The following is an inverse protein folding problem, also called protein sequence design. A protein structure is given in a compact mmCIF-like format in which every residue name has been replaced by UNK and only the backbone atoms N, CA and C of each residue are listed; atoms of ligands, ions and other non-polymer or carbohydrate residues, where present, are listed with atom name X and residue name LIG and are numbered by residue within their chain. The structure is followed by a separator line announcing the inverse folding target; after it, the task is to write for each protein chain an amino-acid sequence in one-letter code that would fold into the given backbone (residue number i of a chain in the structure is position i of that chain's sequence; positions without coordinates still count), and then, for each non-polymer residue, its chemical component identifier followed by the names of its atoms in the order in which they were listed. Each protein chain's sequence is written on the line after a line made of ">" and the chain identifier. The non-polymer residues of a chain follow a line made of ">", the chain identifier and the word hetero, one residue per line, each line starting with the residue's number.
data_IF_932636939122
#
_entry.id   IF_932636939122
#
_cell.length_a   1.000
_cell.length_b   1.000
_cell.length_c   1.000
_cell.angle_alpha   90.00
_cell.angle_beta   90.00
_cell.angle_gamma   90.00
#
_symmetry.space_group_name_H-M   'P 1'
#
loop_
_entity.id
_entity.type
_entity.pdbx_description
1 polymer ?
#
# COMPACT_ATOMS: atom_id res chain seq x y z
N UNK A 1 -1.04 35.82 14.60
CA UNK A 1 -1.64 34.48 14.95
C UNK A 1 -2.33 35.02 16.23
N UNK A 2 -3.67 34.77 16.70
CA UNK A 2 -3.97 35.44 17.80
C UNK A 2 -4.18 33.52 19.02
N UNK A 3 -3.30 33.87 19.82
CA UNK A 3 -3.31 32.47 20.52
C UNK A 3 -4.89 32.36 21.52
N UNK A 4 -5.32 31.77 20.56
CA UNK A 4 -7.21 31.42 21.36
C UNK A 4 -7.06 30.59 22.74
N UNK A 5 -6.62 31.67 23.81
CA UNK A 5 -6.42 30.84 25.20
C UNK A 5 -7.41 29.72 25.45
N UNK A 6 -8.57 29.49 25.38
CA UNK A 6 -9.80 28.85 25.65
C UNK A 6 -10.39 28.67 24.63
N UNK A 7 -10.00 27.71 23.60
CA UNK A 7 -10.75 26.85 22.72
C UNK A 7 -11.04 25.81 23.25
N UNK A 8 -12.12 25.32 23.24
CA UNK A 8 -12.75 23.44 23.35
C UNK A 8 -12.31 22.35 21.94
N UNK A 9 -12.16 21.19 22.55
CA UNK A 9 -11.28 20.70 22.15
C UNK A 9 -12.33 20.27 20.49
N UNK A 10 -13.61 20.21 21.00
CA UNK A 10 -14.62 20.12 19.77
C UNK A 10 -14.60 20.90 18.61
N UNK A 11 -14.40 22.28 19.19
CA UNK A 11 -14.48 23.56 18.07
C UNK A 11 -13.37 23.46 17.47
N UNK A 12 -11.73 22.73 18.03
CA UNK A 12 -10.41 22.86 16.96
C UNK A 12 -10.60 21.35 16.32
N UNK A 13 -11.59 20.64 16.47
CA UNK A 13 -11.71 19.39 16.01
C UNK A 13 -12.21 20.00 14.39
N UNK A 14 -13.31 20.78 14.43
CA UNK A 14 -14.14 21.15 13.42
C UNK A 14 -13.24 21.73 13.01
N UNK A 15 -12.13 22.82 13.10
CA UNK A 15 -11.29 23.84 12.29
C UNK A 15 -10.28 22.91 11.55
N UNK A 16 -9.81 21.55 12.15
CA UNK A 16 -9.04 21.37 11.18
C UNK A 16 -9.92 20.35 10.22
N UNK A 17 -11.12 19.80 10.21
CA UNK A 17 -11.85 19.55 9.29
C UNK A 17 -12.22 19.97 8.53
N UNK A 18 -12.58 21.56 8.77
CA UNK A 18 -12.78 22.98 7.47
C UNK A 18 -11.38 23.41 7.02
N UNK A 19 -10.49 22.81 7.25
CA UNK A 19 -8.97 23.24 6.75
C UNK A 19 -8.93 21.64 5.82
N UNK A 20 -9.50 20.76 5.51
CA UNK A 20 -9.38 19.46 4.91
C UNK A 20 -8.54 18.46 5.61
N UNK A 21 -8.39 18.56 7.06
CA UNK A 21 -7.63 17.42 7.97
C UNK A 21 -8.78 16.58 8.83
N UNK A 22 -8.08 15.51 7.92
CA UNK A 22 -9.03 14.36 8.94
C UNK A 22 -8.40 13.14 9.69
N UNK A 23 -7.09 14.25 10.30
CA UNK A 23 -6.55 13.68 11.52
C UNK A 23 -5.49 14.23 12.06
N UNK A 24 -4.84 14.00 13.13
CA UNK A 24 -4.44 14.55 14.14
C UNK A 24 -3.22 13.78 14.68
N UNK A 25 -2.22 14.35 15.37
CA UNK A 25 -1.48 13.58 16.02
C UNK A 25 -1.72 14.47 17.56
N UNK A 26 -1.71 13.49 18.73
CA UNK A 26 -1.70 14.25 20.12
C UNK A 26 -0.86 15.27 20.21
N UNK A 27 0.20 14.92 20.00
CA UNK A 27 1.46 16.23 20.10
C UNK A 27 0.94 17.65 19.09
N UNK A 28 0.53 17.62 18.16
CA UNK A 28 -0.34 18.55 17.56
C UNK A 28 -1.45 19.17 18.33
N UNK A 29 -2.16 18.55 18.58
CA UNK A 29 -3.06 18.90 19.84
C UNK A 29 -2.72 19.65 20.89
N UNK A 30 -1.40 19.21 21.76
CA UNK A 30 -0.79 19.81 22.65
C UNK A 30 -0.11 21.07 22.26
N UNK A 31 0.13 21.26 21.11
CA UNK A 31 0.71 22.52 20.28
C UNK A 31 -0.47 23.05 20.16
N UNK A 32 -1.21 22.69 20.07
CA UNK A 32 -2.48 24.06 19.41
C UNK A 32 -3.35 24.51 20.71
N UNK A 33 -3.50 23.93 21.33
CA UNK A 33 -4.05 23.97 23.43
C UNK A 33 -2.99 23.71 24.22
N UNK A 34 -2.07 24.30 24.81
CA UNK A 34 -1.09 24.10 25.24
C UNK A 34 -1.55 24.72 27.08
N UNK A 35 -2.95 25.22 27.25
CA UNK A 35 -3.61 25.92 28.24
C UNK A 35 -4.52 24.48 28.79
N UNK A 36 -4.82 23.27 28.03
CA UNK A 36 -5.74 22.44 28.57
C UNK A 36 -4.50 21.74 29.30
N UNK A 37 -4.87 20.79 30.10
CA UNK A 37 -4.12 19.72 30.90
C UNK A 37 -4.82 18.69 30.62
N UNK A 38 -3.39 17.44 30.68
CA UNK A 38 -3.71 15.98 30.09
C UNK A 38 -5.03 15.20 30.90
N UNK A 39 -5.43 15.76 31.83
CA UNK A 39 -6.54 15.73 32.19
C UNK A 39 -7.45 15.53 32.12
N UNK A 40 -7.51 16.91 31.24
CA UNK A 40 -8.91 17.88 30.50
C UNK A 40 -8.76 17.21 28.95
N UNK A 41 -7.72 17.19 28.77
CA UNK A 41 -7.59 16.64 27.38
C UNK A 41 -7.79 14.89 26.83
N UNK A 42 -7.64 14.32 27.70
CA UNK A 42 -7.87 12.56 27.89
C UNK A 42 -9.55 12.46 27.87
N UNK A 43 -10.11 13.67 28.94
CA UNK A 43 -11.18 13.24 29.59
C UNK A 43 -12.57 13.74 27.93
N UNK A 44 -11.55 15.05 27.37
CA UNK A 44 -12.45 15.43 25.97
C UNK A 44 -11.74 14.83 25.09
N UNK A 45 -11.12 14.26 25.02
CA UNK A 45 -10.66 12.68 23.49
C UNK A 45 -12.00 12.19 24.06
N UNK A 46 -11.80 11.17 24.97
CA UNK A 46 -12.59 9.73 25.32
C UNK A 46 -14.40 10.57 25.14
N UNK A 47 -14.82 11.91 25.33
CA UNK A 47 -16.04 12.42 24.86
C UNK A 47 -16.65 12.35 23.62
N UNK A 48 -15.48 13.10 22.50
CA UNK A 48 -15.46 13.16 21.21
C UNK A 48 -15.49 10.94 20.70
N UNK A 49 -14.70 10.67 21.25
CA UNK A 49 -14.57 9.04 20.60
C UNK A 49 -15.80 8.65 20.86
N UNK A 50 -16.30 8.73 22.98
CA UNK A 50 -17.44 7.94 22.73
C UNK A 50 -18.95 8.37 21.76
N UNK A 51 -18.75 9.70 21.51
CA UNK A 51 -19.82 10.64 20.72
C UNK A 51 -19.67 9.62 18.81
N UNK A 52 -18.60 8.79 19.14
CA UNK A 52 -18.46 8.42 17.56
C UNK A 52 -17.55 9.49 16.45
N UNK A 53 -17.57 10.90 16.78
CA UNK A 53 -16.79 11.80 16.25
C UNK A 53 -15.04 11.86 15.54
N UNK A 54 -14.53 10.97 16.80
CA UNK A 54 -12.88 10.89 16.51
C UNK A 54 -12.36 9.24 16.53
N UNK A 55 -11.90 8.47 15.97
CA UNK A 55 -11.49 7.57 16.55
C UNK A 55 -9.85 7.00 16.48
N UNK A 56 -9.33 6.69 17.39
CA UNK A 56 -7.71 6.29 17.93
C UNK A 56 -7.67 5.09 16.73
N UNK A 57 -6.87 5.55 16.09
CA UNK A 57 -6.11 4.24 15.38
C UNK A 57 -4.94 3.52 15.19
N UNK A 58 -4.15 4.62 15.97
CA UNK A 58 -2.39 4.79 16.40
C UNK A 58 -2.10 5.04 17.31
N UNK A 59 -1.42 4.51 18.03
CA UNK A 59 -0.74 5.70 19.68
C UNK A 59 -0.43 6.76 19.60
N UNK A 60 -1.78 7.47 20.00
CA UNK A 60 -1.08 8.99 20.07
C UNK A 60 -1.66 9.63 18.36
N UNK A 61 -2.47 8.87 18.22
CA UNK A 61 -3.12 9.30 16.32
C UNK A 61 -4.72 9.77 16.12
N UNK A 62 -5.40 10.27 15.93
CA UNK A 62 -6.63 10.02 15.77
C UNK A 62 -7.23 10.41 14.57
N UNK A 63 -7.72 9.72 13.81
CA UNK A 63 -8.96 10.63 12.83
C UNK A 63 -10.17 11.07 12.97
N UNK A 64 -10.70 11.68 11.94
CA UNK A 64 -11.92 12.44 12.60
C UNK A 64 -12.86 11.96 11.57
N UNK A 65 -13.61 11.95 12.11
CA UNK A 65 -15.10 11.22 10.86
C UNK A 65 -16.16 12.33 10.92
N UNK A 66 -16.17 12.85 9.82
CA UNK A 66 -17.27 13.45 9.53
C UNK A 66 -18.65 13.33 9.84
N UNK A 67 -19.89 13.45 9.38
CA UNK A 67 -21.31 13.50 9.79
C UNK A 67 -21.06 12.19 8.88
N UNK A 68 -20.77 12.54 7.38
CA UNK A 68 -21.09 11.74 6.21
C UNK A 68 -20.57 10.07 6.11
N UNK A 69 -19.71 10.37 7.53
CA UNK A 69 -19.18 8.80 7.53
C UNK A 69 -19.35 8.13 9.02
N UNK A 70 -20.25 9.14 9.80
CA UNK A 70 -20.95 8.79 11.41
C UNK A 70 -21.55 7.41 11.33
N UNK A 71 -22.17 6.94 10.63
CA UNK A 71 -23.14 6.07 10.39
C UNK A 71 -22.29 4.79 10.65
N UNK A 72 -21.42 4.41 9.30
CA UNK A 72 -20.33 3.53 9.31
C UNK A 72 -19.55 3.77 9.87
N UNK A 73 -18.85 4.47 10.72
CA UNK A 73 -17.75 4.95 11.07
C UNK A 73 -15.79 4.66 11.10
N UNK A 74 -16.10 4.51 9.71
CA UNK A 74 -15.19 4.25 8.61
C UNK A 74 -14.88 5.62 7.92
N UNK A 75 -13.64 6.14 8.18
CA UNK A 75 -12.89 7.02 7.18
C UNK A 75 -12.26 6.37 6.43
N UNK A 76 -12.17 6.23 4.29
CA UNK A 76 -11.58 6.24 3.61
C UNK A 76 -10.12 6.25 4.29
N UNK A 77 -9.19 5.33 3.92
CA UNK A 77 -7.74 5.67 4.16
C UNK A 77 -7.01 6.71 3.32
N UNK A 78 -7.34 6.56 1.91
CA UNK A 78 -6.87 8.17 1.24
C UNK A 78 -6.93 9.32 2.06
N UNK A 79 -8.11 9.52 2.95
CA UNK A 79 -8.39 10.66 3.34
C UNK A 79 -7.39 11.35 4.33
N UNK A 80 -6.55 10.25 5.09
CA UNK A 80 -6.18 10.61 6.31
C UNK A 80 -4.52 9.28 6.27
N UNK A 81 -4.48 8.86 5.66
CA UNK A 81 -3.00 7.39 5.36
C UNK A 81 -1.81 8.70 5.09
N UNK A 82 -1.62 9.76 4.16
CA UNK A 82 -0.76 10.55 4.12
C UNK A 82 0.06 11.51 5.41
N UNK A 83 -1.52 11.71 6.06
CA UNK A 83 -0.97 12.84 7.37
C UNK A 83 -0.63 12.11 8.60
N UNK A 84 -1.38 10.78 8.64
CA UNK A 84 -1.01 9.63 9.41
C UNK A 84 0.74 9.20 9.03
N UNK A 85 0.97 8.58 8.61
CA UNK A 85 2.27 8.13 7.77
C UNK A 85 3.22 9.03 8.42
N UNK A 86 3.21 10.75 7.95
CA UNK A 86 3.96 11.81 8.11
C UNK A 86 4.28 12.18 10.25
N UNK A 87 2.43 12.24 10.24
CA UNK A 87 2.86 12.00 11.99
C UNK A 87 3.75 10.65 12.30
N UNK A 88 3.96 9.91 12.35
CA UNK A 88 4.81 8.88 12.78
C UNK A 88 5.71 8.47 11.95
N UNK A 89 6.10 9.56 11.28
CA UNK A 89 7.52 9.47 10.56
C UNK A 89 8.23 8.34 9.66
N UNK A 90 7.13 7.65 9.36
CA UNK A 90 7.32 6.21 8.11
C UNK A 90 6.83 6.84 6.94
N UNK A 91 8.17 7.06 5.74
CA UNK A 91 7.86 6.82 4.64
C UNK A 91 7.36 5.88 4.10
N UNK A 92 6.16 5.00 3.18
CA UNK A 92 5.38 4.85 2.89
C UNK A 92 4.75 4.91 1.47
N UNK A 93 4.35 3.52 0.84
CA UNK A 93 3.56 3.63 -0.23
C UNK A 93 2.56 3.02 -0.64
N UNK A 94 1.00 3.02 -0.78
CA UNK A 94 0.05 1.82 -1.08
C UNK A 94 0.49 0.96 -2.18
N UNK A 95 0.12 0.22 -2.00
CA UNK A 95 0.76 -1.20 -2.83
C UNK A 95 0.06 -2.58 -3.00
N UNK A 96 0.48 -3.18 -3.82
CA UNK A 96 -0.51 -4.22 -4.49
C UNK A 96 -2.23 -4.19 -4.93
N UNK A 97 -2.70 -4.76 -4.45
CA UNK A 97 -4.25 -4.51 -5.21
C UNK A 97 -4.48 -2.98 -4.46
N UNK A 98 -4.06 -2.41 -3.79
CA UNK A 98 -4.46 -1.12 -3.15
C UNK A 98 -4.03 -0.47 -4.60
N UNK A 99 -2.77 -0.46 -4.98
CA UNK A 99 -1.93 0.49 -5.65
C UNK A 99 -2.69 0.12 -7.62
N UNK A 100 -2.43 -1.31 -7.42
CA UNK A 100 -3.17 -1.88 -8.74
C UNK A 100 -5.02 -0.92 -9.04
N UNK A 101 -5.84 -0.98 -8.20
CA UNK A 101 -7.08 -0.50 -7.88
C UNK A 101 -6.68 1.13 -9.06
N UNK A 102 -5.19 1.94 -8.25
CA UNK A 102 -5.52 3.43 -8.72
C UNK A 102 -4.50 3.06 -9.97
N UNK A 103 -4.54 2.16 -10.65
CA UNK A 103 -4.05 2.22 -12.17
C UNK A 103 -5.05 2.10 -13.20
N UNK A 104 -6.40 1.05 -12.56
CA UNK A 104 -7.42 0.62 -13.28
C UNK A 104 -7.42 -0.55 -13.32
N UNK A 105 -6.38 -1.54 -12.64
CA UNK A 105 -6.34 -2.92 -13.00
C UNK A 105 -7.02 -3.64 -11.57
N UNK A 106 -8.35 -3.93 -11.76
CA UNK A 106 -8.87 -4.20 -10.04
C UNK A 106 -10.58 -4.42 -10.28
N UNK A 107 -11.38 -5.35 -10.65
CA UNK A 107 -12.30 -5.97 -10.83
C UNK A 107 -13.18 -5.55 -9.31
N UNK A 108 -12.39 -5.89 -8.25
CA UNK A 108 -13.03 -5.87 -7.10
C UNK A 108 -12.34 -5.20 -6.14
N UNK A 109 -13.39 -4.20 -5.11
CA UNK A 109 -12.69 -3.32 -4.36
C UNK A 109 -11.79 -4.13 -3.27
N UNK A 110 -10.69 -3.62 -3.11
CA UNK A 110 -9.67 -4.42 -2.14
C UNK A 110 -10.37 -4.46 -0.65
N UNK A 111 -10.52 -5.12 -0.38
CA UNK A 111 -11.78 -5.68 1.63
C UNK A 111 -10.32 -4.60 2.52
N UNK A 112 -9.27 -4.64 2.20
CA UNK A 112 -8.15 -4.14 3.29
C UNK A 112 -6.79 -3.09 2.40
N UNK A 113 -6.10 -2.47 3.05
CA UNK A 113 -5.65 -1.41 2.43
C UNK A 113 -4.48 -1.29 3.30
N UNK A 114 -3.63 -2.36 1.82
CA UNK A 114 -2.32 -2.49 1.96
C UNK A 114 -0.90 -1.21 1.88
N UNK A 115 -0.34 -1.53 2.73
CA UNK A 115 0.65 -0.29 2.94
C UNK A 115 2.25 -0.88 3.25
N UNK A 116 2.88 -0.35 2.05
CA UNK A 116 4.29 -0.66 2.64
C UNK A 116 5.12 0.40 3.04
N UNK A 117 5.80 0.18 3.84
CA UNK A 117 6.87 1.10 5.27
C UNK A 117 7.82 -0.04 5.33
N UNK A 118 8.76 1.11 5.98
CA UNK A 118 10.27 0.70 6.93
C UNK A 118 9.85 0.05 7.60
N UNK A 119 10.86 -0.70 8.08
CA UNK A 119 11.41 -1.39 9.56
C UNK A 119 11.24 -0.11 10.75
N UNK A 120 11.17 -0.76 12.07
CA UNK A 120 10.26 -1.83 12.28
C UNK A 120 9.29 -2.20 12.19
N UNK A 121 8.76 -3.57 12.29
CA UNK A 121 7.71 -3.89 11.73
C UNK A 121 6.40 -3.33 12.51
N UNK A 122 5.36 -2.77 11.76
CA UNK A 122 4.41 -2.47 12.53
C UNK A 122 3.03 -3.26 12.09
N UNK A 123 2.23 -3.50 12.85
CA UNK A 123 0.96 -4.35 13.57
C UNK A 123 0.06 -3.74 12.87
N UNK A 124 -0.78 -4.96 12.26
CA UNK A 124 -1.88 -4.29 11.58
C UNK A 124 -2.85 -3.30 12.22
N UNK A 125 -3.75 -2.40 11.72
CA UNK A 125 -4.74 -2.03 12.30
C UNK A 125 -6.13 -1.92 11.93
N UNK A 126 -7.03 -2.82 13.07
CA UNK A 126 -8.00 -3.53 12.61
C UNK A 126 -9.25 -2.35 13.65
N UNK A 127 -10.04 -1.70 13.17
CA UNK A 127 -10.87 -0.78 14.16
C UNK A 127 -11.96 -0.06 13.18
N UNK A 128 -13.54 -0.74 13.90
CA UNK A 128 -14.63 -0.28 13.34
C UNK A 128 -15.16 -0.42 11.91
N UNK A 129 -14.35 -1.75 11.38
CA UNK A 129 -14.11 -2.06 10.19
C UNK A 129 -12.88 -1.08 9.02
N UNK A 130 -12.34 -0.83 9.52
CA UNK A 130 -11.03 0.16 8.97
C UNK A 130 -10.23 -1.28 9.42
N UNK A 131 -9.53 -1.78 8.17
CA UNK A 131 -8.37 -2.72 7.95
C UNK A 131 -7.05 -2.05 7.07
N UNK A 132 -5.98 -1.82 8.15
CA UNK A 132 -4.56 -1.08 7.38
C UNK A 132 -4.03 -2.63 7.84
N UNK A 133 -3.17 -2.75 6.61
CA UNK A 133 -2.36 -3.80 6.61
C UNK A 133 -0.72 -3.48 6.44
N UNK A 134 0.19 -3.94 7.07
CA UNK A 134 1.77 -3.23 6.54
C UNK A 134 2.45 -4.62 5.84
N UNK A 135 3.41 -4.20 4.99
CA UNK A 135 4.51 -4.58 4.69
C UNK A 135 5.76 -3.86 4.95
N UNK A 136 6.69 -4.41 5.94
CA UNK A 136 8.17 -3.82 6.21
C UNK A 136 9.20 -4.47 5.26
N UNK A 137 9.45 -3.23 4.38
CA UNK A 137 11.40 -3.21 3.86
C UNK A 137 12.06 -2.68 4.40
N UNK A 138 13.29 -2.54 3.68
CA UNK A 138 14.42 -2.06 4.12
C UNK A 138 14.12 -0.08 3.79
N UNK A 139 14.22 -0.34 2.64
CA UNK A 139 13.99 0.94 2.09
C UNK A 139 12.82 1.17 0.79
N UNK A 140 12.84 2.20 0.88
CA UNK A 140 11.29 3.30 -0.12
C UNK A 140 12.07 3.07 -1.31
N UNK A 141 11.71 2.67 -2.34
CA UNK A 141 12.59 3.26 -3.67
C UNK A 141 11.05 4.63 -4.26
N UNK A 142 11.49 5.56 -3.72
CA UNK A 142 10.63 7.21 -4.09
C UNK A 142 10.82 7.02 -5.62
N UNK A 143 11.58 6.70 -6.47
CA UNK A 143 11.64 6.88 -8.05
C UNK A 143 10.84 5.75 -8.35
N UNK A 144 10.74 5.16 -7.94
CA UNK A 144 9.38 4.41 -8.58
C UNK A 144 7.54 4.72 -7.69
N UNK A 145 7.96 5.61 -7.03
CA UNK A 145 6.37 5.63 -6.51
C UNK A 145 5.72 7.48 -7.31
N UNK A 146 4.37 7.39 -7.43
CA UNK A 146 3.33 7.93 -8.00
C UNK A 146 2.58 8.72 -7.18
N UNK A 147 2.34 9.81 -7.30
CA UNK A 147 1.77 10.84 -6.56
C UNK A 147 -0.20 10.87 -6.79
N UNK A 148 -0.99 9.91 -6.05
CA UNK A 148 -2.14 10.07 -6.29
C UNK A 148 -2.99 11.15 -5.79
N UNK A 149 -3.78 12.41 -6.28
CA UNK A 149 -4.54 13.08 -5.80
C UNK A 149 -5.63 12.23 -4.83
N UNK A 150 -6.01 12.99 -3.83
CA UNK A 150 -7.07 12.84 -3.51
C UNK A 150 -7.70 13.82 -2.38
N UNK A 151 -9.10 13.75 -2.05
CA UNK A 151 -9.92 14.77 -1.60
C UNK A 151 -8.99 15.52 -0.36
N UNK A 152 -8.40 14.97 0.21
CA UNK A 152 -7.02 15.76 1.08
C UNK A 152 -5.66 15.54 1.20
N UNK A 153 -5.42 15.89 -0.37
CA UNK A 153 -4.14 15.94 -0.86
C UNK A 153 -3.57 14.82 -1.69
N UNK A 154 -2.92 14.33 -1.26
CA UNK A 154 -1.61 13.55 -1.86
C UNK A 154 -1.63 12.08 -0.64
N UNK A 155 -1.77 11.13 -2.06
CA UNK A 155 -1.06 9.90 -1.65
C UNK A 155 0.15 9.40 -2.37
N UNK A 156 0.75 8.57 -1.84
CA UNK A 156 2.40 8.06 -2.36
C UNK A 156 1.46 6.55 -3.05
N UNK A 157 1.96 5.85 -3.96
CA UNK A 157 1.51 4.74 -4.69
C UNK A 157 2.62 4.04 -4.96
N UNK A 158 2.78 2.90 -5.44
CA UNK A 158 3.48 2.08 -6.22
C UNK A 158 3.24 2.48 -7.59
N UNK A 159 4.40 3.12 -8.76
CA UNK A 159 4.08 2.69 -9.79
C UNK A 159 3.44 1.39 -10.74
N UNK A 160 3.06 1.60 -11.80
CA UNK A 160 2.69 0.00 -12.49
C UNK A 160 3.70 -1.23 -12.14
N UNK A 161 4.77 -0.88 -12.80
CA UNK A 161 6.14 -1.58 -12.72
C UNK A 161 6.54 -1.73 -11.54
N UNK A 162 6.44 -1.34 -10.19
CA UNK A 162 6.71 -1.76 -9.15
C UNK A 162 5.27 -2.34 -8.28
N UNK A 163 4.35 -2.38 -9.03
CA UNK A 163 3.04 -2.86 -8.45
C UNK A 163 2.77 -4.50 -9.03
N UNK A 164 3.31 -4.49 -9.91
CA UNK A 164 3.45 -5.94 -10.71
C UNK A 164 4.35 -6.69 -10.07
N UNK A 165 5.24 -6.11 -9.64
CA UNK A 165 6.34 -6.76 -9.02
C UNK A 165 6.26 -7.41 -7.64
N UNK A 166 5.41 -6.04 -6.91
CA UNK A 166 4.54 -6.47 -5.47
C UNK A 166 3.65 -7.50 -5.41
N UNK A 167 2.44 -7.44 -6.76
CA UNK A 167 1.75 -8.36 -6.59
C UNK A 167 2.11 -9.79 -6.46
N UNK A 168 3.27 -10.33 -7.41
CA UNK A 168 4.30 -11.47 -7.70
C UNK A 168 5.11 -11.42 -6.45
N UNK A 169 5.43 -10.43 -5.72
CA UNK A 169 6.65 -10.97 -4.27
C UNK A 169 6.31 -11.64 -3.35
N UNK A 170 4.86 -10.31 -3.18
CA UNK A 170 3.82 -10.88 -1.97
C UNK A 170 2.52 -11.66 -2.40
N UNK A 171 2.37 -12.18 -2.82
CA UNK A 171 1.23 -12.95 -3.49
C UNK A 171 0.25 -13.47 -2.30
N UNK A 172 1.07 -14.24 -1.28
CA UNK A 172 0.40 -14.89 -0.08
C UNK A 172 0.18 -13.67 0.54
N UNK A 173 -0.19 -12.23 0.48
CA UNK A 173 -0.53 -11.38 1.27
C UNK A 173 -1.94 -10.67 0.61
N UNK A 174 -2.41 -11.11 -0.91
CA UNK A 174 -3.13 -11.22 -1.73
C UNK A 174 -4.56 -12.35 -1.69
N UNK A 175 -3.74 -13.65 -1.08
CA UNK A 175 -4.41 -14.83 -1.33
C UNK A 175 -4.05 -15.78 -2.51
N UNK A 176 -2.68 -15.34 -2.85
CA UNK A 176 -2.23 -16.56 -3.79
C UNK A 176 -1.91 -15.86 -5.14
N UNK A 177 -0.67 -16.77 -6.01
CA UNK A 177 -0.65 -16.31 -7.00
C UNK A 177 -1.39 -16.20 -8.38
N UNK A 178 -2.71 -17.00 -8.24
CA UNK A 178 -3.60 -16.72 -9.39
C UNK A 178 -4.43 -15.70 -9.18
N UNK A 179 -4.52 -14.93 -8.00
CA UNK A 179 -4.86 -13.58 -7.62
C UNK A 179 -4.11 -12.46 -8.08
N UNK A 180 -3.11 -12.47 -7.76
CA UNK A 180 -1.73 -11.72 -8.41
C UNK A 180 -1.82 -11.55 -10.07
N UNK A 181 -1.57 -12.88 -10.65
CA UNK A 181 -2.07 -13.06 -12.25
C UNK A 181 -3.54 -12.44 -12.80
N UNK A 182 -4.48 -12.45 -12.37
CA UNK A 182 -5.68 -11.68 -12.67
C UNK A 182 -6.01 -10.21 -12.45
N UNK A 183 -5.07 -10.26 -11.35
CA UNK A 183 -4.85 -8.46 -11.31
C UNK A 183 -3.60 -7.87 -12.55
N UNK A 184 -2.74 -8.41 -12.77
CA UNK A 184 -1.79 -8.83 -13.55
C UNK A 184 -2.27 -8.41 -14.81
N UNK A 185 -3.10 -9.29 -15.34
CA UNK A 185 -3.63 -9.44 -16.65
C UNK A 185 -4.64 -8.05 -17.21
N UNK A 186 -5.16 -7.12 -16.19
CA UNK A 186 -5.58 -5.94 -16.35
C UNK A 186 -4.60 -4.60 -16.16
N UNK A 187 -3.46 -5.28 -15.54
CA UNK A 187 -2.24 -3.78 -15.58
C UNK A 187 -1.81 -3.87 -16.50
N UNK A 188 -1.22 -5.18 -17.52
CA UNK A 188 -0.56 -4.91 -18.51
C UNK A 188 -1.22 -4.23 -19.60
N UNK A 189 -2.59 -3.49 -19.28
CA UNK A 189 -2.79 -2.51 -19.80
C UNK A 189 -2.11 -0.91 -20.13
N UNK A 190 -1.99 -0.85 -18.55
CA UNK A 190 -1.22 0.13 -18.47
C UNK A 190 0.45 0.32 -18.16
N UNK A 191 1.05 -0.70 -18.45
CA UNK A 191 2.26 -1.17 -18.17
C UNK A 191 3.18 -0.97 -19.47
N UNK A 192 4.39 -0.31 -19.69
CA UNK A 192 5.26 0.01 -20.76
C UNK A 192 6.63 -0.36 -20.57
N UNK A 193 7.11 -0.77 -21.42
CA UNK A 193 8.65 -1.34 -21.15
C UNK A 193 9.59 -0.60 -20.49
N UNK A 194 9.40 0.94 -20.46
CA UNK A 194 10.05 1.46 -19.63
C UNK A 194 9.74 1.70 -18.25
N UNK A 195 8.51 0.90 -17.72
CA UNK A 195 8.37 0.74 -16.28
C UNK A 195 9.44 -0.66 -15.43
N UNK A 196 9.88 -1.55 -16.73
CA UNK A 196 11.37 -2.35 -16.11
C UNK A 196 12.59 -2.02 -16.33
N UNK A 197 12.73 -0.64 -15.91
CA UNK A 197 14.15 0.06 -15.93
C UNK A 197 15.07 -0.74 -14.72
N UNK A 198 16.18 0.01 -14.59
CA UNK A 198 17.39 -0.50 -13.94
C UNK A 198 16.95 -0.30 -12.30
N UNK A 199 16.18 0.76 -11.93
CA UNK A 199 16.14 1.06 -10.97
C UNK A 199 15.05 -0.20 -10.19
N UNK A 200 14.19 -0.31 -11.28
CA UNK A 200 13.42 -1.61 -10.61
C UNK A 200 13.67 -2.91 -10.27
N UNK A 201 14.36 -3.45 -11.39
CA UNK A 201 15.32 -4.55 -11.20
C UNK A 201 16.71 -4.43 -10.06
N UNK A 202 16.89 -3.51 -9.99
CA UNK A 202 17.78 -3.59 -8.98
C UNK A 202 16.58 -3.69 -7.28
N UNK A 203 15.81 -2.80 -7.26
CA UNK A 203 15.09 -2.91 -5.91
C UNK A 203 14.50 -3.97 -5.88
N UNK A 204 13.75 -4.56 -6.86
CA UNK A 204 13.13 -5.63 -6.66
C UNK A 204 13.78 -7.20 -6.34
N UNK A 205 13.29 -7.81 -5.65
CA UNK A 205 14.03 -9.34 -5.39
C UNK A 205 13.46 -10.15 -7.04
N UNK A 206 15.29 -10.54 -6.99
CA UNK A 206 15.37 -10.71 -8.21
C UNK A 206 14.28 -12.70 -8.72
N UNK A 207 13.91 -12.82 -7.69
CA UNK A 207 13.12 -14.51 -7.67
C UNK A 207 11.78 -14.01 -7.88
N UNK A 208 11.12 -13.04 -7.46
CA UNK A 208 9.97 -11.96 -8.16
C UNK A 208 10.04 -12.31 -9.21
N UNK A 209 10.92 -11.37 -9.83
CA UNK A 209 11.35 -10.47 -11.00
C UNK A 209 11.32 -11.83 -12.15
N UNK A 210 11.73 -12.80 -11.72
CA UNK A 210 11.78 -14.15 -12.61
C UNK A 210 10.56 -14.70 -13.00
N UNK A 211 9.66 -14.89 -12.00
CA UNK A 211 8.28 -15.25 -11.61
C UNK A 211 7.04 -14.31 -12.48
N UNK A 212 7.82 -12.70 -12.81
CA UNK A 212 6.89 -11.63 -13.21
C UNK A 212 7.12 -11.64 -14.43
N UNK A 213 8.46 -12.01 -15.22
CA UNK A 213 8.73 -12.67 -16.40
C UNK A 213 8.40 -13.35 -17.38
N UNK A 214 8.35 -14.24 -16.37
CA UNK A 214 7.52 -15.94 -16.96
C UNK A 214 5.86 -15.85 -16.83
N UNK A 215 5.61 -15.30 -16.15
CA UNK A 215 3.64 -14.97 -16.06
C UNK A 215 3.50 -13.53 -16.96
N UNK A 216 4.49 -12.53 -17.11
CA UNK A 216 3.97 -12.15 -18.56
C UNK A 216 4.45 -12.77 -19.70
N UNK A 217 5.09 -13.55 -19.78
CA UNK A 217 5.48 -14.38 -21.30
C UNK A 217 4.23 -15.47 -21.59
N UNK A 218 4.12 -16.34 -20.83
CA UNK A 218 3.40 -17.46 -20.69
C UNK A 218 1.95 -17.42 -19.86
N UNK A 219 1.94 -16.50 -20.06
CA UNK A 219 0.55 -16.44 -19.08
C UNK A 219 -0.62 -15.24 -19.09
N UNK A 220 0.03 -14.26 -19.28
CA UNK A 220 -0.49 -12.77 -19.78
C UNK A 220 0.07 -12.53 -21.75
N UNK A 221 0.81 -13.40 -22.30
CA UNK A 221 0.94 -13.51 -23.12
C UNK A 221 1.36 -12.29 -24.32
N UNK A 222 2.19 -11.37 -23.06
CA UNK A 222 2.70 -10.20 -23.20
C UNK A 222 4.34 -10.63 -23.77
N UNK A 223 5.18 -10.37 -24.80
CA UNK A 223 6.53 -10.94 -25.09
C UNK A 223 7.02 -9.04 -24.92
N UNK A 224 6.42 -8.15 -25.07
CA UNK A 224 7.13 -6.89 -25.05
C UNK A 224 7.72 -6.77 -23.98
N UNK A 225 6.99 -6.25 -22.98
CA UNK A 225 7.33 -6.21 -21.65
C UNK A 225 7.92 -6.90 -20.82
N UNK A 226 7.99 -8.81 -21.49
CA UNK A 226 8.37 -9.87 -20.48
C UNK A 226 9.92 -9.42 -21.13
N UNK A 227 9.98 -9.24 -22.47
CA UNK A 227 11.35 -8.93 -23.36
C UNK A 227 12.25 -7.86 -22.72
N UNK A 228 11.63 -6.61 -22.07
CA UNK A 228 11.93 -5.14 -21.83
C UNK A 228 12.49 -5.66 -20.05
N UNK A 229 11.96 -6.64 -19.41
CA UNK A 229 12.48 -7.09 -18.12
C UNK A 229 13.68 -7.53 -18.33
N UNK A 230 13.30 -8.72 -19.06
CA UNK A 230 14.43 -9.99 -19.67
C UNK A 230 15.68 -9.24 -20.29
N UNK A 231 15.95 -8.50 -21.01
CA UNK A 231 17.21 -7.51 -21.08
C UNK A 231 17.51 -6.87 -20.08
N UNK A 232 16.71 -6.10 -19.05
CA UNK A 232 17.04 -4.71 -17.91
C UNK A 232 17.70 -5.79 -16.71
N UNK A 233 17.03 -6.71 -16.74
CA UNK A 233 17.88 -7.77 -15.61
C UNK A 233 19.31 -8.68 -16.31
N UNK A 234 19.32 -9.06 -17.45
CA UNK A 234 20.68 -8.91 -17.77
C UNK A 234 21.74 -7.75 -18.00
N UNK A 235 21.11 -6.71 -18.34
CA UNK A 235 22.13 -5.47 -17.94
C UNK A 235 22.87 -5.20 -16.85
N UNK A 236 21.67 -5.14 -16.14
CA UNK A 236 22.39 -5.34 -14.85
C UNK A 236 23.09 -6.72 -13.89
N UNK A 237 23.58 -7.33 -14.98
CA UNK A 237 24.09 -8.44 -14.81
C UNK A 237 23.27 -9.49 -13.14
N UNK A 238 21.97 -9.35 -13.18
CA UNK A 238 21.44 -9.98 -12.08
C UNK A 238 21.13 -12.00 -12.46
N UNK A 239 21.66 -12.29 -11.96
CA UNK A 239 21.91 -14.24 -11.59
C UNK A 239 20.66 -14.91 -11.44
N UNK A 240 19.98 -15.42 -12.39
CA UNK A 240 18.92 -16.03 -12.39
C UNK A 240 19.06 -17.19 -11.86
N UNK A 241 18.26 -18.20 -10.91
CA UNK A 241 17.76 -19.28 -10.16
C UNK A 241 17.13 -20.00 -10.84
N UNK A 242 17.13 -21.47 -9.96
CA UNK A 242 16.06 -22.07 -10.73
C UNK A 242 15.13 -22.36 -9.69
N UNK A 243 14.07 -21.63 -9.92
CA UNK A 243 13.26 -21.54 -9.09
C UNK A 243 11.47 -21.55 -9.14
N UNK A 244 10.51 -22.26 -8.50
CA UNK A 244 9.26 -22.61 -8.30
C UNK A 244 8.02 -21.76 -8.53
N UNK A 245 7.11 -21.65 -9.62
CA UNK A 245 6.30 -20.70 -9.86
C UNK A 245 5.65 -20.86 -8.22
N UNK A 246 5.07 -21.62 -8.03
CA UNK A 246 4.54 -21.74 -6.59
C UNK A 246 4.96 -22.44 -5.73
N UNK A 247 5.36 -21.44 -4.64
CA UNK A 247 6.68 -22.17 -3.44
C UNK A 247 6.19 -22.97 -2.46
N UNK A 248 4.62 -23.33 -2.35
CA UNK A 248 4.35 -24.34 -2.07
C UNK A 248 4.21 -25.84 -2.10
N UNK A 249 3.79 -25.85 -3.60
CA UNK A 249 3.52 -27.19 -4.59
C UNK A 249 5.12 -27.91 -4.62
N UNK A 250 5.23 -29.11 -4.67
CA UNK A 250 5.98 -30.10 -4.75
C UNK A 250 6.89 -29.25 -6.60
N UNK A 251 8.30 -29.84 -6.25
CA UNK A 251 9.22 -29.53 -7.49
C UNK A 251 9.53 -30.45 -8.61
N UNK A 252 10.12 -32.07 -7.79
CA UNK A 252 10.34 -32.78 -8.39
C UNK A 252 9.63 -33.50 -9.65
N UNK A 253 10.24 -33.65 -10.88
CA UNK A 253 9.65 -34.01 -12.31
C UNK A 253 8.62 -32.98 -12.69
N UNK A 254 9.32 -31.39 -12.73
CA UNK A 254 8.23 -30.22 -13.61
C UNK A 254 9.70 -29.81 -13.85
N UNK A 255 9.78 -29.08 -15.47
CA UNK A 255 10.51 -28.61 -16.03
C UNK A 255 10.99 -27.17 -15.76
N UNK A 256 11.82 -26.89 -15.98
CA UNK A 256 12.10 -25.55 -16.02
C UNK A 256 13.05 -24.88 -16.99
N UNK A 257 12.85 -25.66 -18.40
CA UNK A 257 13.48 -24.95 -19.77
C UNK A 257 12.59 -24.08 -20.36
N UNK A 258 12.77 -23.02 -19.40
CA UNK A 258 12.26 -21.48 -19.86
C UNK A 258 13.73 -20.31 -19.43
N UNK A 259 13.56 -19.30 -20.21
CA UNK A 259 14.77 -18.04 -19.92
C UNK A 259 14.75 -17.64 -18.48
N UNK A 260 13.62 -18.31 -18.15
CA UNK A 260 13.16 -17.47 -16.43
C UNK A 260 13.76 -18.47 -15.64
N UNK A 261 14.20 -19.21 -15.67
CA UNK A 261 14.52 -20.88 -14.83
C UNK A 261 13.21 -21.18 -13.99
N UNK A 262 12.45 -21.05 -14.18
CA UNK A 262 11.24 -21.10 -13.52
C UNK A 262 10.03 -22.34 -13.63
N UNK A 263 10.13 -22.93 -12.42
CA UNK A 263 9.62 -24.44 -12.51
C UNK A 263 8.53 -24.30 -12.31
N UNK A 264 7.73 -25.07 -13.82
CA UNK A 264 6.22 -24.66 -13.87
C UNK A 264 5.58 -25.55 -12.98
N UNK A 265 5.27 -25.77 -11.58
CA UNK A 265 5.02 -26.51 -10.93
C UNK A 265 3.62 -26.46 -9.86
N UNK A 266 2.60 -25.72 -10.86
CA UNK A 266 1.42 -25.64 -10.79
C UNK A 266 0.27 -24.68 -11.65
N UNK A 267 -0.50 -25.34 -12.32
CA UNK A 267 -1.57 -24.71 -13.15
C UNK A 267 -1.89 -23.05 -12.95
N UNK A 268 -1.77 -21.96 -13.33
CA UNK A 268 -2.40 -20.62 -13.04
C UNK A 268 -4.10 -21.28 -13.80
N UNK A 269 -5.10 -20.74 -12.73
CA UNK A 269 -6.60 -20.95 -13.30
C UNK A 269 -6.82 -19.27 -13.42
N UNK A 270 -7.25 -19.29 -14.38
CA UNK A 270 -7.56 -17.69 -14.49
C UNK A 270 -9.31 -17.58 -14.23
N UNK A 271 -9.75 -17.14 -12.94
CA UNK A 271 -11.54 -17.22 -13.37
C UNK A 271 -11.85 -16.23 -14.32
N UNK A 272 -12.97 -17.13 -15.10
CA UNK A 272 -13.52 -16.18 -16.36
C UNK A 272 -14.39 -15.33 -15.62
#
# INVERSE_FOLDING_TARGET
>A
MAFKVNQRLDSWVNEQLAQGRFGFALDSLREALPAQTEIARKFALKRLSDKGEILSIYKGYYIILPPQYAEKGVLPPPLFLDAFMKAIRRPYYVSLLNAAAYHGASHQQPQEYLITTTFPVMRPISKKGLKLNFISIKTIPEELLEKRKTESGYINISSPGLTAADLVQYEKRIGGLNRAVAVLEELQETLTPADFNALLVQHAHVTALQRLGYLLEFICHNQELSDSLYKNMQSCNLEFFRIPLKTSAPVKGFSSENRWKVIVNTTIELEE
#
